data_IF_474692773181
#
_entry.id   IF_474692773181
#
_cell.length_a   1.000
_cell.length_b   1.000
_cell.length_c   1.000
_cell.angle_alpha   90.00
_cell.angle_beta   90.00
_cell.angle_gamma   90.00
#
_symmetry.space_group_name_H-M   'P 1'
#
loop_
_entity.id
_entity.type
_entity.pdbx_description
1 polymer ?
#
# COMPACT_ATOMS: atom_id res chain seq x y z
N UNK A 1 14.14 10.76 -1.44
CA UNK A 1 14.85 9.35 -1.77
C UNK A 1 13.65 8.68 -1.31
N UNK A 2 13.74 7.45 -1.31
CA UNK A 2 12.82 6.47 -1.24
C UNK A 2 13.05 5.96 -0.05
N UNK A 3 14.09 6.08 1.25
CA UNK A 3 14.30 6.04 1.89
C UNK A 3 13.76 7.67 3.03
N UNK A 4 13.85 8.27 2.76
CA UNK A 4 13.17 9.63 3.13
C UNK A 4 11.66 9.66 2.78
N UNK A 5 10.91 9.04 1.92
CA UNK A 5 9.83 8.99 1.85
C UNK A 5 9.34 7.55 2.69
N UNK A 6 9.77 6.20 2.80
CA UNK A 6 9.24 5.67 3.74
C UNK A 6 9.68 6.23 5.73
N UNK A 7 10.66 6.73 5.78
CA UNK A 7 10.89 7.38 7.32
C UNK A 7 9.93 8.45 7.36
N UNK A 8 9.47 8.91 6.13
CA UNK A 8 8.51 10.25 6.26
C UNK A 8 6.77 9.73 6.68
N UNK A 9 6.33 8.41 6.09
CA UNK A 9 5.75 7.47 6.86
C UNK A 9 4.27 8.92 6.35
N UNK A 10 4.18 9.23 5.64
CA UNK A 10 2.89 10.07 4.80
C UNK A 10 1.74 8.90 4.34
N UNK A 11 0.87 8.68 5.42
CA UNK A 11 -0.46 7.44 4.70
C UNK A 11 -0.30 7.69 3.16
N UNK A 12 -0.85 8.99 2.57
CA UNK A 12 -0.41 9.14 0.86
C UNK A 12 0.85 8.63 0.20
N UNK A 13 2.10 8.53 0.85
CA UNK A 13 3.13 8.13 0.20
C UNK A 13 3.13 7.06 -0.53
N UNK A 14 3.22 6.59 -1.77
CA UNK A 14 3.25 5.68 -2.67
C UNK A 14 4.19 4.37 -2.12
N UNK A 15 5.51 4.91 -1.42
CA UNK A 15 6.61 3.74 -1.56
C UNK A 15 6.10 2.38 -0.17
N UNK A 16 5.28 3.57 0.78
CA UNK A 16 5.30 2.72 2.34
C UNK A 16 4.09 1.79 1.75
N UNK A 17 3.41 1.76 1.01
CA UNK A 17 2.38 0.12 0.04
C UNK A 17 3.11 -0.52 -1.02
N UNK A 18 3.94 0.11 -1.59
CA UNK A 18 4.63 -0.82 -1.97
C UNK A 18 6.23 -1.83 -0.94
N UNK A 19 6.50 -0.96 -0.34
CA UNK A 19 7.26 -1.81 0.60
C UNK A 19 6.98 -2.85 2.04
N UNK A 20 5.32 -2.70 2.08
CA UNK A 20 4.34 -3.14 3.03
C UNK A 20 3.89 -4.77 1.93
N UNK A 21 3.71 -4.24 0.77
CA UNK A 21 3.04 -5.51 0.01
C UNK A 21 3.99 -6.43 -0.71
N UNK A 22 5.71 -6.18 -0.76
CA UNK A 22 6.56 -6.90 -1.36
C UNK A 22 7.43 -7.38 0.30
N UNK A 23 6.88 -7.10 1.50
CA UNK A 23 7.62 -7.85 2.46
C UNK A 23 8.68 -7.41 2.59
N UNK A 24 8.94 -5.94 2.14
CA UNK A 24 10.48 -5.30 2.21
C UNK A 24 10.37 -5.44 3.55
N UNK A 25 12.33 -4.90 3.78
CA UNK A 25 13.31 -5.06 5.00
C UNK A 25 13.27 -3.72 5.56
N UNK A 26 13.31 -2.54 6.16
CA UNK A 26 13.76 -1.14 6.21
C UNK A 26 15.03 -1.53 7.23
N UNK A 27 16.28 -1.16 6.56
CA UNK A 27 17.92 -1.33 7.48
C UNK A 27 17.95 -0.17 7.82
N UNK A 28 18.69 0.15 9.06
CA UNK A 28 18.69 1.23 9.62
C UNK A 28 20.21 1.02 9.92
N UNK A 29 21.25 2.13 10.83
CA UNK A 29 21.99 2.11 11.08
C UNK A 29 22.31 1.48 12.34
N UNK A 30 21.47 0.59 12.86
CA UNK A 30 21.27 -0.05 14.49
C UNK A 30 20.14 -1.39 14.23
N UNK A 31 19.38 -1.49 13.19
CA UNK A 31 18.61 -3.22 13.07
C UNK A 31 17.70 -3.09 11.97
N UNK A 32 17.15 -4.04 11.35
CA UNK A 32 16.48 -4.11 10.45
C UNK A 32 14.90 -4.36 10.79
N UNK A 33 14.06 -3.38 10.20
CA UNK A 33 12.65 -3.44 10.94
C UNK A 33 11.66 -4.28 10.01
N UNK A 34 11.07 -5.56 9.56
CA UNK A 34 9.94 -5.57 8.52
C UNK A 34 8.90 -4.77 7.98
N UNK A 35 8.59 -3.78 6.83
CA UNK A 35 7.76 -3.01 6.39
C UNK A 35 6.85 -3.55 7.47
N UNK A 36 5.86 -4.10 7.51
CA UNK A 36 4.55 -4.71 8.43
C UNK A 36 4.45 -4.22 10.11
N UNK A 37 5.66 -3.92 10.62
CA UNK A 37 6.21 -3.68 11.71
C UNK A 37 6.31 -1.81 11.61
N UNK A 38 7.02 -1.64 10.46
CA UNK A 38 7.40 0.18 10.03
C UNK A 38 6.87 1.22 10.27
N UNK A 39 5.23 0.69 9.81
CA UNK A 39 4.28 2.25 9.90
C UNK A 39 3.64 1.73 11.17
N UNK A 40 3.68 2.92 11.85
CA UNK A 40 2.77 2.79 13.13
C UNK A 40 1.61 3.77 12.92
N UNK A 41 1.78 4.97 12.83
CA UNK A 41 0.36 5.56 12.59
C UNK A 41 1.29 6.95 11.60
N UNK A 42 -0.03 8.13 10.93
CA UNK A 42 0.85 8.83 10.34
C UNK A 42 1.52 9.57 10.97
N UNK A 43 2.51 10.25 10.01
CA UNK A 43 4.22 10.16 10.21
C UNK A 43 4.54 9.69 11.38
N UNK A 44 4.46 8.34 11.89
CA UNK A 44 5.40 7.77 12.57
C UNK A 44 5.69 6.34 12.83
N UNK A 45 6.99 6.02 13.03
CA UNK A 45 7.59 4.96 12.70
C UNK A 45 7.81 4.76 13.86
N UNK A 46 8.54 3.44 14.00
CA UNK A 46 9.39 2.85 15.26
C UNK A 46 10.95 3.37 15.29
N UNK A 47 11.51 4.35 14.52
CA UNK A 47 12.85 5.20 14.35
C UNK A 47 12.93 5.70 16.00
N UNK A 48 14.35 5.44 16.01
CA UNK A 48 14.53 6.22 17.58
C UNK A 48 14.89 7.84 17.30
N UNK A 49 15.57 8.28 18.22
CA UNK A 49 16.24 9.44 17.88
C UNK A 49 17.99 9.58 17.77
N UNK A 50 18.51 9.80 16.75
CA UNK A 50 19.89 9.14 15.75
C UNK A 50 19.36 7.61 15.35
N UNK A 51 18.29 7.35 14.95
CA UNK A 51 18.49 6.22 13.99
C UNK A 51 18.14 6.67 12.74
N UNK A 52 18.89 5.84 11.77
CA UNK A 52 18.66 6.88 10.20
C UNK A 52 18.85 5.54 9.49
N UNK A 53 17.44 5.24 8.42
CA UNK A 53 17.16 4.32 7.45
C UNK A 53 18.90 4.55 6.51
N UNK A 54 19.45 3.48 6.12
CA UNK A 54 20.68 3.28 5.81
C UNK A 54 19.81 2.74 3.95
N UNK A 55 19.47 1.58 3.89
CA UNK A 55 18.82 0.64 3.01
C UNK A 55 17.37 0.22 3.09
N UNK A 56 16.65 -0.35 1.83
CA UNK A 56 15.59 -0.62 1.85
C UNK A 56 16.13 -2.17 0.72
N UNK A 57 15.57 -3.53 1.63
CA UNK A 57 15.75 -4.50 1.08
C UNK A 57 14.41 -5.09 0.54
N UNK A 58 14.39 -5.41 -0.81
CA UNK A 58 13.56 -6.01 -1.61
C UNK A 58 13.70 -7.44 -1.43
N UNK A 59 12.77 -8.12 -1.10
CA UNK A 59 12.34 -9.37 -1.76
C UNK A 59 12.56 -9.18 -3.32
N UNK A 60 13.04 -10.25 -3.71
CA UNK A 60 13.00 -10.23 -5.64
C UNK A 60 11.78 -10.95 -5.91
N UNK A 61 10.59 -10.00 -6.37
CA UNK A 61 9.24 -10.18 -6.70
C UNK A 61 9.44 -10.32 -8.07
N UNK A 62 8.35 -11.39 -8.22
CA UNK A 62 8.38 -11.72 -9.77
C UNK A 62 6.98 -11.79 -10.35
N UNK A 63 6.57 -11.83 -11.62
CA UNK A 63 5.51 -11.44 -12.10
C UNK A 63 4.77 -10.65 -12.41
N UNK A 64 3.64 -10.30 -12.84
CA UNK A 64 2.70 -9.16 -12.99
C UNK A 64 2.47 -8.56 -12.25
N UNK A 65 2.57 -6.97 -12.57
CA UNK A 65 2.04 -5.70 -11.54
C UNK A 65 1.66 -4.88 -11.84
N UNK A 66 0.53 -3.94 -11.50
CA UNK A 66 0.93 -2.59 -11.59
C UNK A 66 0.08 -1.93 -10.31
N UNK A 67 0.35 -1.02 -10.40
CA UNK A 67 0.21 0.32 -9.58
C UNK A 67 -0.33 1.64 -10.00
N UNK A 68 -1.88 2.03 -9.38
CA UNK A 68 -3.20 2.83 -9.75
C UNK A 68 -2.54 3.85 -8.88
N UNK A 69 -2.71 5.61 -9.59
CA UNK A 69 -2.41 6.28 -8.52
C UNK A 69 -3.77 7.36 -8.78
N UNK A 70 -4.42 7.55 -8.50
CA UNK A 70 -5.79 8.17 -8.39
C UNK A 70 -5.19 9.53 -7.43
N UNK A 71 -5.57 10.83 -8.48
CA UNK A 71 -4.70 12.36 -8.04
C UNK A 71 -5.50 12.81 -8.92
N UNK A 72 -5.45 14.08 -8.19
CA UNK A 72 -6.44 15.62 -8.98
C UNK A 72 -5.62 16.39 -10.42
N UNK A 73 -4.14 15.73 -9.83
CA UNK A 73 -3.08 16.66 -11.14
C UNK A 73 -1.64 15.80 -10.82
N UNK A 74 -0.80 15.85 -12.36
CA UNK A 74 0.38 15.43 -11.95
C UNK A 74 0.99 16.28 -10.90
N UNK A 75 1.84 14.82 -10.29
CA UNK A 75 2.63 15.30 -9.30
C UNK A 75 2.10 15.42 -7.66
N UNK A 76 0.65 15.78 -7.63
CA UNK A 76 0.12 15.72 -6.16
C UNK A 76 0.04 14.41 -5.59
N UNK A 77 -0.15 14.11 -4.51
CA UNK A 77 -0.46 13.50 -3.36
C UNK A 77 -1.70 12.19 -4.02
N UNK A 78 -1.51 10.71 -3.52
CA UNK A 78 -2.60 9.51 -3.92
C UNK A 78 -4.09 10.52 -3.30
N UNK A 79 -5.09 10.67 -3.92
CA UNK A 79 -5.88 10.61 -3.14
C UNK A 79 -6.47 9.01 -2.54
N UNK A 80 -6.34 7.92 -3.67
CA UNK A 80 -6.13 6.53 -3.21
C UNK A 80 -5.45 6.65 -4.36
N UNK A 81 -4.14 5.01 -3.80
CA UNK A 81 -3.90 4.23 -4.55
C UNK A 81 -3.82 2.87 -4.28
N UNK A 82 -3.70 1.97 -5.36
CA UNK A 82 -3.91 0.55 -5.48
C UNK A 82 -2.89 0.02 -6.11
N UNK A 83 -2.07 -1.04 -5.55
CA UNK A 83 -0.88 -1.79 -6.25
C UNK A 83 -1.82 -3.30 -5.79
N UNK A 84 -1.42 -4.35 -7.14
CA UNK A 84 -1.07 -5.45 -7.24
C UNK A 84 -0.16 -6.44 -7.82
N UNK A 85 0.13 -7.18 -7.25
CA UNK A 85 1.32 -8.40 -7.28
C UNK A 85 0.79 -9.47 -7.65
N UNK A 86 1.21 -10.17 -8.42
CA UNK A 86 1.13 -11.53 -8.66
C UNK A 86 2.26 -12.15 -8.52
N UNK A 87 2.52 -12.87 -7.25
CA UNK A 87 4.13 -13.80 -7.11
C UNK A 87 3.99 -15.02 -6.71
N UNK A 88 4.86 -15.76 -7.65
CA UNK A 88 4.36 -17.46 -6.80
C UNK A 88 3.15 -17.82 -7.02
N UNK A 89 2.07 -17.54 -7.82
CA UNK A 89 0.73 -17.87 -8.19
C UNK A 89 -0.52 -16.58 -6.78
N UNK A 90 0.00 -16.59 -5.75
CA UNK A 90 -0.54 -15.36 -5.22
C UNK A 90 -0.77 -13.91 -5.34
N UNK A 91 -1.65 -12.93 -4.98
CA UNK A 91 -1.49 -11.76 -4.66
C UNK A 91 -1.51 -11.31 -3.35
N UNK A 92 -0.78 -10.05 -3.67
CA UNK A 92 -0.40 -8.91 -2.86
C UNK A 92 -1.13 -7.68 -3.17
N UNK A 93 -1.74 -6.94 -2.49
CA UNK A 93 -2.54 -6.06 -2.40
C UNK A 93 -2.62 -4.96 -1.64
N UNK A 94 -2.16 -3.73 -2.13
CA UNK A 94 -1.59 -2.65 -0.93
C UNK A 94 -2.72 -1.85 -1.32
N UNK A 95 -2.95 -1.23 -0.54
CA UNK A 95 -3.90 0.42 -0.23
C UNK A 95 -2.97 1.55 0.15
N UNK A 96 -3.25 2.60 -0.62
CA UNK A 96 -2.35 4.02 -0.07
C UNK A 96 -3.21 4.67 0.22
N UNK A 97 -3.28 5.71 1.12
CA UNK A 97 -4.01 6.65 1.71
C UNK A 97 -5.50 6.65 1.95
N UNK A 98 -5.95 5.42 2.21
CA UNK A 98 -7.34 4.69 2.56
C UNK A 98 -7.33 4.16 4.30
N UNK A 99 -6.15 4.92 5.57
CA UNK A 99 -6.10 4.81 6.75
C UNK A 99 -4.84 5.48 7.17
N UNK A 100 -4.27 5.25 8.40
CA UNK A 100 -3.18 5.94 8.98
C UNK A 100 -1.76 5.78 8.50
N UNK A 101 -1.92 4.30 8.00
CA UNK A 101 -0.84 3.88 7.30
C UNK A 101 -1.22 2.95 6.10
N UNK A 102 -0.18 2.56 4.72
CA UNK A 102 -0.52 2.05 4.25
C UNK A 102 -1.29 0.14 4.43
N UNK A 103 -2.13 0.17 4.01
CA UNK A 103 -2.90 -1.51 4.05
C UNK A 103 -2.86 -2.34 2.80
N UNK A 104 -2.37 -3.53 3.88
CA UNK A 104 -2.39 -5.00 3.07
C UNK A 104 -4.19 -5.16 2.70
N UNK A 105 -4.59 -4.88 1.49
CA UNK A 105 -5.75 -5.85 1.49
C UNK A 105 -6.08 -7.39 1.18
N UNK A 106 -5.63 -8.09 2.96
CA UNK A 106 -5.52 -9.19 2.70
C UNK A 106 -6.93 -9.88 2.70
N UNK A 107 -8.30 -9.37 2.36
CA UNK A 107 -9.50 -10.10 2.16
C UNK A 107 -9.74 -9.85 1.00
N UNK A 108 -9.10 -9.00 -0.44
CA UNK A 108 -9.06 -9.44 -1.67
C UNK A 108 -7.98 -10.49 -1.91
N UNK A 109 -6.75 -10.68 -1.29
CA UNK A 109 -5.41 -11.26 -1.16
C UNK A 109 -6.31 -13.01 -0.91
N UNK A 110 -7.20 -13.61 0.04
CA UNK A 110 -7.88 -14.37 0.36
C UNK A 110 -9.01 -14.66 -1.01
N UNK A 111 -9.62 -13.92 -0.91
CA UNK A 111 -10.82 -13.81 -1.92
C UNK A 111 -10.16 -14.79 -3.16
N UNK A 112 -9.16 -13.70 -4.18
CA UNK A 112 -8.51 -14.36 -5.16
C UNK A 112 -8.18 -15.66 -5.15
N UNK A 113 -7.27 -16.27 -3.69
CA UNK A 113 -6.92 -17.29 -3.53
C UNK A 113 -7.81 -18.62 -3.79
N UNK A 114 -9.16 -18.11 -3.42
CA UNK A 114 -10.14 -18.91 -3.46
C UNK A 114 -11.12 -19.02 -4.60
N UNK A 115 -10.74 -18.32 -6.16
CA UNK A 115 -10.62 -17.94 -7.21
C UNK A 115 -12.08 -16.96 -7.82
N UNK A 116 -12.27 -16.06 -6.76
CA UNK A 116 -12.88 -15.12 -7.11
C UNK A 116 -12.22 -14.39 -8.22
N UNK A 117 -13.95 -14.11 -8.93
CA UNK A 117 -13.37 -12.66 -9.84
C UNK A 117 -12.41 -11.35 -9.24
N UNK A 118 -11.68 -10.94 -10.12
CA UNK A 118 -11.37 -9.44 -9.88
C UNK A 118 -12.47 -8.60 -9.06
N UNK A 119 -13.49 -8.54 -9.70
CA UNK A 119 -14.75 -7.79 -10.15
C UNK A 119 -15.56 -7.62 -7.78
N UNK A 120 -15.70 -9.10 -7.83
CA UNK A 120 -16.01 -9.80 -6.55
C UNK A 120 -14.99 -9.63 -5.47
N UNK A 121 -13.72 -9.72 -5.22
CA UNK A 121 -12.68 -9.82 -4.67
C UNK A 121 -12.21 -8.31 -4.62
N UNK A 122 -12.64 -7.30 -5.36
CA UNK A 122 -12.25 -5.94 -5.12
C UNK A 122 -13.18 -5.41 -4.09
N UNK A 123 -14.61 -5.87 -4.00
CA UNK A 123 -15.54 -5.86 -3.38
C UNK A 123 -14.85 -5.69 -1.85
N UNK A 124 -13.94 -6.38 -1.68
CA UNK A 124 -13.59 -6.34 -0.05
C UNK A 124 -12.08 -5.47 0.30
N UNK A 125 -11.70 -4.85 -0.58
CA UNK A 125 -10.47 -4.11 -0.85
C UNK A 125 -11.53 -2.71 0.33
N UNK A 126 -12.98 -2.47 0.76
CA UNK A 126 -13.23 -1.55 1.73
C UNK A 126 -13.06 -1.79 3.04
N UNK A 127 -13.35 -3.38 3.39
CA UNK A 127 -13.41 -3.75 4.11
C UNK A 127 -12.26 -3.67 5.36
N UNK A 128 -12.78 -3.58 6.59
CA UNK A 128 -11.96 -2.59 7.59
C UNK A 128 -11.07 -1.03 7.78
N UNK A 129 -11.01 -0.34 6.50
CA UNK A 129 -10.69 0.94 6.15
C UNK A 129 -11.43 1.97 7.31
N UNK A 130 -10.98 3.12 7.30
CA UNK A 130 -11.32 3.92 8.01
C UNK A 130 -10.57 5.32 7.53
N UNK A 131 -10.62 5.71 6.03
CA UNK A 131 -9.66 6.96 5.93
C UNK A 131 -10.38 8.59 6.67
N UNK A 132 -9.19 8.82 6.70
CA UNK A 132 -9.53 10.39 6.88
C UNK A 132 -9.89 11.49 5.73
N UNK A 133 -11.19 11.98 5.73
CA UNK A 133 -11.75 13.45 5.03
C UNK A 133 -10.81 14.23 4.73
N UNK A 134 -10.85 14.61 3.60
CA UNK A 134 -10.10 15.88 3.34
C UNK A 134 -11.02 16.90 2.26
N UNK A 135 -10.50 18.03 1.70
CA UNK A 135 -10.49 18.59 1.12
C UNK A 135 -10.49 18.02 -0.91
N UNK A 136 -9.90 16.78 -0.62
CA UNK A 136 -9.95 16.29 -1.86
C UNK A 136 -10.70 15.17 -2.00
N UNK A 137 -11.55 14.21 -1.42
CA UNK A 137 -12.23 13.03 -0.97
C UNK A 137 -12.51 13.22 0.37
N UNK A 138 -14.04 12.80 0.27
CA UNK A 138 -14.43 12.38 1.55
C UNK A 138 -14.34 11.07 1.75
N UNK A 139 -14.60 10.28 3.04
CA UNK A 139 -14.33 8.95 3.41
C UNK A 139 -14.75 8.00 2.60
N UNK A 140 -16.53 8.21 2.26
CA UNK A 140 -16.59 7.15 1.77
C UNK A 140 -16.38 7.03 0.08
N UNK A 141 -15.95 8.36 -0.05
CA UNK A 141 -15.65 8.16 -1.50
C UNK A 141 -15.15 7.41 -2.28
N UNK A 142 -13.21 7.79 -0.75
CA UNK A 142 -11.88 6.96 -1.09
C UNK A 142 -12.24 5.39 -0.63
N UNK A 143 -13.33 5.33 0.06
CA UNK A 143 -13.27 3.40 0.27
C UNK A 143 -13.95 3.52 -0.86
N UNK A 144 -14.94 3.75 -2.03
CA UNK A 144 -15.41 3.64 -3.04
C UNK A 144 -14.33 3.51 -4.43
N UNK A 145 -13.19 4.27 -4.39
CA UNK A 145 -12.25 4.34 -5.10
C UNK A 145 -10.97 3.68 -4.81
N UNK A 146 -11.05 2.47 -3.34
CA UNK A 146 -10.32 1.55 -2.98
C UNK A 146 -11.34 0.32 -4.04
N UNK A 147 -12.01 -0.04 -3.99
CA UNK A 147 -12.46 -0.90 -4.54
C UNK A 147 -12.39 -0.75 -6.03
N UNK A 148 -12.54 0.58 -6.59
CA UNK A 148 -12.64 0.38 -7.78
C UNK A 148 -10.97 0.21 -8.27
N UNK A 149 -10.45 0.65 -7.85
CA UNK A 149 -8.62 0.99 -8.40
C UNK A 149 -7.99 -0.95 -8.18
N UNK A 150 -8.61 -1.39 -7.02
CA UNK A 150 -8.28 -2.57 -6.81
C UNK A 150 -8.70 -3.55 -7.57
N UNK A 151 -10.13 -3.12 -8.47
CA UNK A 151 -10.26 -4.04 -9.44
C UNK A 151 -9.41 -4.24 -10.89
N UNK A 152 -9.24 -2.33 -11.01
CA UNK A 152 -8.64 -2.04 -12.27
C UNK A 152 -6.60 -2.68 -11.86
N UNK A 153 -6.89 -2.35 -10.71
CA UNK A 153 -5.02 -2.80 -10.59
C UNK A 153 -4.75 -4.50 -11.18
N UNK A 154 -5.86 -5.53 -10.40
CA UNK A 154 -5.94 -6.78 -10.93
C UNK A 154 -6.02 -7.12 -12.42
N UNK A 155 -7.04 -6.66 -12.73
CA UNK A 155 -7.30 -6.60 -13.78
C UNK A 155 -5.99 -6.56 -15.26
N UNK A 156 -4.95 -5.73 -14.30
CA UNK A 156 -3.94 -4.57 -15.71
C UNK A 156 -2.81 -5.13 -15.32
N UNK A 157 -2.82 -6.35 -13.87
CA UNK A 157 -1.83 -7.09 -13.37
C UNK A 157 -1.55 -8.50 -13.64
N UNK A 158 -2.25 -9.02 -15.34
CA UNK A 158 -2.39 -10.36 -15.59
C UNK A 158 -0.98 -10.38 -16.55
#
# INVERSE_FOLDING_TARGET
TIGGVVAHADAAGDYPTIALILDAEIVTNRRTIPAKDFFKDLFTTPLEANEIVTEIVFPVANGPHKYIKFRRRLFDWAIVGAAAQKMDGHWRIGLTNVGPTPVRAKAVEDALGKGAKPEEAAQHASDGLNPAGDLRASPEYKKHLARVLTRRAIEQAQ
#
